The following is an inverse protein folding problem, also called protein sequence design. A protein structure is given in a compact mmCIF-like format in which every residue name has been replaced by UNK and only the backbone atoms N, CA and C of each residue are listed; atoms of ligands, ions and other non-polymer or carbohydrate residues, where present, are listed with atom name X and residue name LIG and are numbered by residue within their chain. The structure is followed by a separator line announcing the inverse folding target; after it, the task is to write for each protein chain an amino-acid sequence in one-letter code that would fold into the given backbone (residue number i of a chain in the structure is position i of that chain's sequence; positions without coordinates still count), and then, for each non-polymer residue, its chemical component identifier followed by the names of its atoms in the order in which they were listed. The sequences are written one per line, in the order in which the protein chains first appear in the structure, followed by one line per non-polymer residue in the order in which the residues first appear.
data_IF_961181113767
#
_entry.id   IF_961181113767
#
_cell.length_a   1.000
_cell.length_b   1.000
_cell.length_c   1.000
_cell.angle_alpha   90.00
_cell.angle_beta   90.00
_cell.angle_gamma   90.00
#
_symmetry.space_group_name_H-M   'P 1'
#
loop_
_entity.id
_entity.type
_entity.pdbx_description
1 polymer ?
#
# COMPACT_ATOMS: atom_id res chain seq x y z
N UNK A 1 13.80 2.74 4.39
CA UNK A 1 12.89 1.81 4.11
C UNK A 1 13.72 0.56 4.73
N UNK A 2 12.80 -0.03 5.84
CA UNK A 2 14.37 -0.78 6.25
C UNK A 2 13.98 -2.64 6.16
N UNK A 3 13.21 -3.14 5.30
CA UNK A 3 13.62 -4.05 4.57
C UNK A 3 13.41 -4.21 3.19
N UNK A 4 13.70 -3.47 2.47
CA UNK A 4 13.88 -3.69 1.07
C UNK A 4 14.49 -3.28 -0.06
N UNK A 5 14.78 -3.90 -1.13
CA UNK A 5 15.89 -3.69 -2.23
C UNK A 5 15.18 -2.70 -2.87
N UNK A 6 15.59 -1.08 -3.20
CA UNK A 6 15.42 -0.33 -3.81
C UNK A 6 16.82 -0.03 -5.20
N UNK A 7 16.60 -0.34 -6.37
CA UNK A 7 17.68 -0.13 -7.55
C UNK A 7 16.77 0.37 -8.68
N UNK A 8 17.77 1.22 -9.51
CA UNK A 8 17.47 0.84 -10.55
C UNK A 8 17.07 0.14 -11.89
N UNK A 9 16.40 -0.54 -12.65
CA UNK A 9 16.70 -0.98 -13.66
C UNK A 9 16.45 -0.31 -14.67
N UNK A 10 17.31 -1.16 -15.87
CA UNK A 10 17.21 -0.38 -17.31
C UNK A 10 17.50 -1.51 -18.39
N UNK A 11 16.46 -1.84 -19.17
CA UNK A 11 16.50 -2.09 -20.66
C UNK A 11 17.13 -1.48 -21.75
N UNK A 12 17.53 -2.43 -22.24
CA UNK A 12 17.64 -2.18 -24.16
C UNK A 12 16.67 -2.48 -25.13
N UNK A 13 16.39 -2.05 -26.05
CA UNK A 13 15.94 -2.53 -27.55
C UNK A 13 16.53 -2.66 -28.52
N UNK A 14 17.36 -2.94 -29.08
CA UNK A 14 18.20 -3.22 -30.44
C UNK A 14 17.92 -3.15 -31.31
N UNK A 15 16.37 -3.44 -31.24
CA UNK A 15 15.72 -4.10 -32.66
C UNK A 15 15.15 -2.62 -33.63
N UNK A 16 15.73 -1.59 -33.40
CA UNK A 16 15.39 -0.33 -34.16
C UNK A 16 16.17 0.08 -35.70
N UNK A 17 15.27 0.49 -36.23
CA UNK A 17 15.68 0.64 -37.46
C UNK A 17 16.38 1.68 -37.86
N UNK A 18 18.03 1.25 -38.18
CA UNK A 18 18.62 2.58 -38.39
C UNK A 18 17.58 4.10 -38.55
N UNK A 19 18.78 5.15 -38.73
CA UNK A 19 18.44 6.48 -39.52
C UNK A 19 18.13 6.46 -40.96
N UNK A 20 17.74 7.12 -41.37
CA UNK A 20 18.14 7.51 -43.34
C UNK A 20 19.50 7.81 -43.34
N UNK A 21 20.63 8.02 -42.88
CA UNK A 21 21.91 7.58 -42.53
C UNK A 21 22.75 6.65 -42.15
N UNK A 22 21.89 5.50 -41.73
CA UNK A 22 22.34 4.34 -41.31
C UNK A 22 23.38 4.52 -40.06
N UNK A 23 23.10 5.51 -39.13
CA UNK A 23 23.82 5.14 -38.30
C UNK A 23 22.64 4.43 -37.19
N UNK A 24 23.36 3.50 -36.29
CA UNK A 24 22.87 2.91 -35.47
C UNK A 24 22.18 3.45 -34.01
N UNK A 25 20.40 3.00 -33.95
CA UNK A 25 19.75 3.85 -33.05
C UNK A 25 19.32 2.28 -31.84
N UNK A 26 19.33 2.99 -30.63
CA UNK A 26 18.62 2.12 -29.75
C UNK A 26 17.86 3.10 -28.85
N UNK A 27 16.47 1.96 -28.01
CA UNK A 27 15.84 2.59 -26.95
C UNK A 27 15.80 2.02 -25.63
N UNK A 28 16.60 3.09 -24.57
CA UNK A 28 16.79 2.65 -23.42
C UNK A 28 15.51 3.12 -22.48
N UNK A 29 15.05 2.10 -21.72
CA UNK A 29 13.91 2.41 -20.85
C UNK A 29 14.60 2.41 -19.68
N UNK A 30 14.51 3.02 -18.38
CA UNK A 30 15.09 2.54 -16.73
C UNK A 30 13.86 3.12 -16.29
N UNK A 31 13.68 2.54 -14.90
CA UNK A 31 12.94 2.76 -13.75
C UNK A 31 13.21 2.79 -12.66
N UNK A 32 12.59 2.79 -11.93
CA UNK A 32 13.18 2.55 -10.12
C UNK A 32 12.21 1.10 -9.54
N UNK A 33 12.90 0.33 -9.36
CA UNK A 33 11.80 -0.86 -8.71
C UNK A 33 12.59 -1.09 -7.43
N UNK A 34 11.45 -1.91 -6.54
CA UNK A 34 11.32 -2.03 -5.19
C UNK A 34 11.20 -3.37 -5.04
N UNK A 35 11.36 -4.41 -4.28
CA UNK A 35 11.51 -5.59 -3.74
C UNK A 35 11.70 -5.58 -2.15
N UNK A 36 10.70 -6.06 -1.92
CA UNK A 36 10.38 -6.80 -0.27
C UNK A 36 9.29 -7.83 -0.42
N UNK A 37 9.93 -8.71 1.46
CA UNK A 37 8.83 -9.81 1.69
C UNK A 37 8.02 -8.62 2.83
N UNK A 38 6.54 -8.49 3.20
CA UNK A 38 6.05 -8.07 3.98
C UNK A 38 5.05 -8.96 4.36
N UNK A 39 4.83 -8.87 5.67
CA UNK A 39 4.07 -9.34 6.68
C UNK A 39 2.76 -8.79 6.48
N UNK A 40 1.66 -9.13 7.00
CA UNK A 40 0.22 -8.72 6.76
C UNK A 40 -0.11 -8.72 8.42
N UNK A 41 0.75 -8.74 9.40
CA UNK A 41 0.57 -8.72 10.52
C UNK A 41 -0.24 -7.01 11.39
N UNK A 42 0.29 -5.98 10.17
CA UNK A 42 0.11 -4.65 10.94
C UNK A 42 -1.85 -4.73 10.60
N UNK A 43 -2.54 -5.47 9.87
CA UNK A 43 -3.92 -5.55 9.36
C UNK A 43 -4.41 -6.15 10.62
N UNK A 44 -3.55 -7.51 11.42
CA UNK A 44 -3.72 -7.61 12.36
C UNK A 44 -4.42 -6.95 14.07
N UNK A 45 -3.41 -5.85 13.74
CA UNK A 45 -3.33 -4.60 15.25
C UNK A 45 -4.53 -3.29 14.46
N UNK A 46 -4.67 -3.39 13.70
CA UNK A 46 -5.95 -2.28 13.14
C UNK A 46 -7.55 -3.27 13.62
N UNK A 47 -7.12 -4.56 13.28
CA UNK A 47 -8.33 -5.27 13.79
C UNK A 47 -8.73 -5.53 15.11
N UNK A 48 -7.87 -5.17 15.99
CA UNK A 48 -7.61 -5.13 17.47
C UNK A 48 -7.87 -3.97 17.76
N UNK A 49 -7.56 -2.70 17.19
CA UNK A 49 -7.99 -1.49 17.76
C UNK A 49 -9.11 -1.36 17.49
N UNK A 50 -10.20 -2.02 16.14
CA UNK A 50 -11.49 -1.59 16.22
C UNK A 50 -12.45 -2.86 17.05
N UNK A 51 -11.55 -3.90 17.48
CA UNK A 51 -12.41 -4.86 18.14
C UNK A 51 -12.42 -4.36 19.38
N UNK A 52 -11.35 -3.67 19.89
CA UNK A 52 -11.72 -3.34 21.67
C UNK A 52 -12.39 -1.53 21.56
N UNK A 53 -12.22 -1.36 20.40
CA UNK A 53 -13.21 0.23 20.21
C UNK A 53 -14.26 0.02 20.55
N UNK A 54 -15.04 -0.85 19.43
CA UNK A 54 -15.93 -1.80 19.58
C UNK A 54 -16.82 -1.85 20.48
N UNK A 55 -16.06 -2.95 21.87
CA UNK A 55 -16.47 -3.33 22.65
C UNK A 55 -16.91 -1.85 23.72
N UNK A 56 -15.84 -0.96 23.67
CA UNK A 56 -16.49 0.05 24.46
C UNK A 56 -17.27 1.33 24.26
N UNK A 57 -17.48 0.65 22.82
CA UNK A 57 -19.18 0.98 22.63
C UNK A 57 -20.19 0.57 23.16
N UNK A 58 -20.11 -1.02 23.65
CA UNK A 58 -20.93 -1.41 24.03
C UNK A 58 -21.39 -2.92 22.90
N UNK A 59 -20.30 -2.89 22.14
CA UNK A 59 -20.75 -4.32 21.05
C UNK A 59 -20.09 -5.86 21.96
N UNK A 60 -21.15 -6.92 21.90
CA UNK A 60 -20.77 -8.32 22.10
C UNK A 60 -19.89 -8.61 20.96
N UNK A 61 -18.46 -8.90 21.32
CA UNK A 61 -17.94 -10.05 20.78
C UNK A 61 -17.48 -11.12 21.27
N UNK A 62 -17.29 -12.09 20.64
CA UNK A 62 -16.65 -13.43 20.84
C UNK A 62 -14.32 -12.91 21.67
N UNK A 63 -14.42 -13.49 22.56
CA UNK A 63 -13.18 -13.27 22.82
C UNK A 63 -11.98 -14.19 21.40
N UNK A 64 -11.05 -13.20 21.30
CA UNK A 64 -9.83 -13.33 19.90
C UNK A 64 -9.20 -14.59 21.10
N UNK A 65 -9.52 -15.86 20.27
CA UNK A 65 -8.66 -16.85 20.61
C UNK A 65 -6.86 -16.53 20.21
N UNK A 66 -5.87 -16.37 21.32
CA UNK A 66 -4.72 -16.31 20.99
C UNK A 66 -3.82 -17.62 20.61
N UNK A 67 -4.20 -18.73 20.52
CA UNK A 67 -3.73 -19.72 20.05
C UNK A 67 -4.14 -19.91 17.81
N UNK A 68 -4.96 -18.71 17.46
CA UNK A 68 -5.45 -18.50 16.04
C UNK A 68 -4.37 -18.38 15.73
N UNK A 69 -3.08 -18.95 14.75
CA UNK A 69 -2.56 -18.05 14.05
C UNK A 69 -2.72 -17.29 12.74
N UNK A 70 -3.84 -17.10 12.66
CA UNK A 70 -4.39 -16.24 11.23
C UNK A 70 -4.88 -14.67 12.33
N UNK A 71 -5.16 -14.81 13.19
CA UNK A 71 -5.21 -13.59 14.92
C UNK A 71 -4.09 -12.63 15.30
N UNK A 72 -2.96 -14.28 15.95
CA UNK A 72 -1.72 -13.95 16.20
C UNK A 72 -0.90 -12.68 15.05
N UNK A 73 -0.03 -12.26 16.07
CA UNK A 73 0.65 -11.35 15.20
C UNK A 73 2.28 -11.40 15.73
N UNK A 74 3.28 -10.72 15.29
CA UNK A 74 4.49 -11.09 15.86
C UNK A 74 4.78 -10.09 16.86
N UNK A 75 5.40 -10.76 18.08
CA UNK A 75 5.03 -10.25 19.47
C UNK A 75 6.24 -8.44 19.22
N UNK A 76 6.77 -8.03 18.55
CA UNK A 76 7.50 -7.31 18.41
C UNK A 76 6.57 -5.79 17.76
N UNK A 77 5.31 -6.70 17.94
CA UNK A 77 4.12 -5.63 18.09
C UNK A 77 3.16 -5.29 19.09
N UNK A 78 3.23 -6.10 20.18
CA UNK A 78 2.62 -5.98 21.01
C UNK A 78 2.66 -4.93 21.70
N UNK A 79 3.51 -4.04 22.01
CA UNK A 79 3.74 -2.57 22.73
C UNK A 79 3.03 -1.41 21.62
N UNK A 80 3.10 -2.04 20.85
CA UNK A 80 2.78 -0.64 19.85
C UNK A 80 1.19 -0.91 19.43
N UNK A 81 0.92 -2.60 19.87
CA UNK A 81 -0.64 -2.68 19.44
C UNK A 81 -1.15 -2.36 20.44
N UNK A 82 -0.97 -2.55 22.24
CA UNK A 82 -1.41 -1.77 22.86
C UNK A 82 -1.43 -0.44 22.90
N UNK A 83 -0.86 0.46 23.22
CA UNK A 83 -0.54 2.34 22.91
C UNK A 83 -1.95 2.66 21.83
N UNK A 84 -1.54 2.07 20.29
CA UNK A 84 -2.23 2.28 19.84
C UNK A 84 -4.22 1.89 19.64
N UNK A 85 -4.41 0.45 20.36
CA UNK A 85 -5.35 0.65 21.19
C UNK A 85 -6.03 2.06 22.49
N UNK A 86 -5.17 1.96 23.09
CA UNK A 86 -5.57 2.98 24.41
C UNK A 86 -5.69 4.24 23.37
N UNK A 87 -4.95 4.88 22.62
CA UNK A 87 -5.15 5.57 22.17
C UNK A 87 -6.32 6.31 21.50
N UNK A 88 -6.72 5.09 20.46
CA UNK A 88 -8.39 4.77 19.94
C UNK A 88 -9.64 4.91 21.01
N UNK A 89 -9.34 4.40 22.05
CA UNK A 89 -10.26 4.29 23.19
C UNK A 89 -10.77 5.26 23.63
N UNK A 90 -9.49 6.55 23.70
CA UNK A 90 -9.17 7.82 24.24
C UNK A 90 -10.09 8.50 23.35
N UNK A 91 -9.55 8.47 21.90
CA UNK A 91 -9.86 8.93 20.82
C UNK A 91 -12.10 9.35 20.58
N UNK A 92 -12.15 8.58 20.74
CA UNK A 92 -13.58 7.30 21.22
C UNK A 92 -14.27 8.60 22.22
N UNK A 93 -13.82 8.04 23.29
CA UNK A 93 -14.12 8.94 24.51
C UNK A 93 -14.39 10.62 24.53
N UNK A 94 -13.29 10.80 23.86
CA UNK A 94 -13.24 12.31 24.02
C UNK A 94 -14.09 13.59 23.08
N UNK A 95 -14.72 12.59 22.06
CA UNK A 95 -14.93 12.90 20.55
C UNK A 95 -14.48 13.70 19.94
N UNK A 96 -13.38 13.94 19.92
CA UNK A 96 -11.73 14.84 18.95
C UNK A 96 -11.03 14.04 18.24
N UNK A 97 -10.89 14.19 16.87
CA UNK A 97 -10.05 13.46 16.05
C UNK A 97 -8.62 13.47 16.54
N UNK A 98 -7.85 13.52 17.66
CA UNK A 98 -6.44 13.92 17.49
C UNK A 98 -5.25 13.24 16.56
N UNK A 99 -4.48 13.37 16.01
CA UNK A 99 -3.66 12.56 15.21
C UNK A 99 -2.50 11.80 16.91
N UNK A 100 -2.33 10.34 16.74
CA UNK A 100 -1.55 9.68 17.19
C UNK A 100 0.03 10.38 15.82
N UNK A 101 0.52 10.66 16.96
CA UNK A 101 2.06 10.58 16.57
C UNK A 101 3.15 9.57 17.16
N UNK A 102 3.98 8.58 15.16
CA UNK A 102 4.59 7.90 16.53
C UNK A 102 5.86 8.40 16.13
N UNK A 103 6.69 7.87 16.93
CA UNK A 103 8.48 8.26 17.10
C UNK A 103 9.02 7.63 15.60
N UNK A 104 10.38 7.97 15.24
CA UNK A 104 11.09 7.74 14.49
C UNK A 104 11.10 5.34 14.40
N UNK A 105 11.68 5.55 15.63
CA UNK A 105 11.57 3.63 15.36
C UNK A 105 10.58 2.92 16.19
N UNK A 106 9.35 3.49 16.20
CA UNK A 106 8.11 2.78 16.36
C UNK A 106 7.70 3.26 14.37
N UNK A 107 7.99 4.09 13.63
CA UNK A 107 7.96 4.08 11.99
C UNK A 107 8.68 3.34 11.49
N UNK A 108 9.41 2.85 11.88
CA UNK A 108 10.62 1.60 11.33
C UNK A 108 10.14 0.24 11.95
N UNK A 109 9.58 0.16 12.86
CA UNK A 109 9.01 -1.33 13.24
C UNK A 109 7.62 -1.11 12.65
N UNK A 110 6.78 -0.48 12.60
CA UNK A 110 5.38 -0.50 11.42
C UNK A 110 5.64 -0.52 10.06
N UNK A 111 7.19 0.07 9.24
CA UNK A 111 7.57 0.16 8.41
C UNK A 111 7.61 -1.32 7.60
N UNK A 112 8.07 -2.08 8.78
CA UNK A 112 8.38 -3.93 8.32
C UNK A 112 6.83 -4.36 7.56
N UNK A 113 6.25 -3.90 7.84
CA UNK A 113 4.79 -4.44 8.45
C UNK A 113 3.65 -3.05 6.79
N UNK A 114 3.96 -2.32 6.89
CA UNK A 114 3.27 -1.32 5.34
C UNK A 114 3.59 -1.99 4.07
N UNK A 115 2.86 -2.47 3.42
CA UNK A 115 2.91 -2.64 2.09
C UNK A 115 2.76 -1.29 1.22
N UNK A 116 3.76 -1.56 0.09
CA UNK A 116 3.44 -0.59 -0.98
C UNK A 116 2.65 -0.66 -1.61
N UNK A 117 1.07 0.17 -1.49
CA UNK A 117 0.14 -0.50 -2.37
C UNK A 117 0.22 0.76 -3.76
N UNK A 118 0.93 1.52 -3.99
CA UNK A 118 1.03 2.50 -5.02
C UNK A 118 2.42 1.81 -6.41
N UNK A 119 2.31 2.02 -6.85
CA UNK A 119 3.64 1.27 -8.00
C UNK A 119 2.60 1.73 -9.80
N UNK A 120 3.89 1.70 -10.53
CA UNK A 120 3.61 1.47 -11.66
C UNK A 120 3.69 0.01 -12.85
N UNK A 121 3.28 -1.05 -11.74
CA UNK A 121 3.42 -1.90 -12.96
C UNK A 121 1.79 -1.66 -13.56
N UNK A 122 2.17 -2.14 -14.88
CA UNK A 122 1.02 -2.18 -15.92
C UNK A 122 0.23 -3.45 -16.00
N UNK A 123 -1.43 -3.34 -15.91
CA UNK A 123 -1.86 -4.46 -16.04
C UNK A 123 -2.58 -4.19 -17.19
N UNK A 124 -2.44 -5.57 -18.18
CA UNK A 124 -2.81 -6.41 -19.44
C UNK A 124 -4.06 -6.36 -19.44
N UNK A 125 -5.25 -5.61 -19.81
CA UNK A 125 -6.84 -6.00 -19.43
C UNK A 125 -7.08 -6.87 -21.06
N UNK A 126 -6.51 -7.47 -21.57
CA UNK A 126 -6.81 -8.57 -22.84
C UNK A 126 -7.60 -9.55 -22.23
N UNK A 127 -6.71 -9.84 -21.00
CA UNK A 127 -7.38 -11.70 -19.95
C UNK A 127 -8.62 -11.21 -19.48
N UNK A 128 -9.64 -9.87 -19.30
CA UNK A 128 -10.39 -9.71 -18.28
C UNK A 128 -11.30 -9.26 -19.28
N UNK A 129 -11.30 -8.77 -20.54
CA UNK A 129 -12.85 -8.76 -21.38
C UNK A 129 -12.28 -9.12 -22.81
N UNK A 130 -12.09 -10.07 -23.22
CA UNK A 130 -12.15 -10.79 -24.61
C UNK A 130 -12.72 -10.19 -25.70
N UNK A 131 -13.70 -9.21 -25.29
CA UNK A 131 -14.62 -8.73 -26.17
C UNK A 131 -14.41 -7.50 -26.98
N UNK A 132 -13.17 -6.62 -25.94
CA UNK A 132 -12.94 -5.69 -26.25
C UNK A 132 -11.43 -5.97 -27.05
N UNK A 133 -10.79 -7.06 -26.53
CA UNK A 133 -9.93 -7.02 -27.37
C UNK A 133 -9.56 -7.81 -28.68
N UNK A 134 -10.75 -8.39 -29.10
CA UNK A 134 -10.72 -8.87 -30.44
C UNK A 134 -10.96 -7.57 -31.37
N UNK A 135 -11.53 -6.40 -31.10
CA UNK A 135 -11.86 -5.64 -31.85
C UNK A 135 -10.59 -4.25 -31.90
N UNK A 136 -9.84 -4.45 -30.44
CA UNK A 136 -8.59 -3.03 -30.22
C UNK A 136 -7.40 -3.48 -31.56
N UNK A 137 -7.24 -2.18 -31.86
CA UNK A 137 -6.14 -2.02 -32.80
C UNK A 137 -4.67 -2.18 -32.08
N UNK A 138 -4.90 -2.10 -30.61
CA UNK A 138 -3.61 -2.41 -30.04
C UNK A 138 -4.24 -2.95 -28.38
N UNK A 139 -3.25 -3.59 -27.86
CA UNK A 139 -3.55 -3.32 -26.45
C UNK A 139 -3.72 -2.59 -25.70
N UNK A 140 -5.24 -2.93 -24.53
CA UNK A 140 -5.31 -1.67 -23.90
C UNK A 140 -4.51 -2.10 -22.05
N UNK A 141 -3.31 -1.18 -21.81
CA UNK A 141 -3.12 -1.24 -20.64
C UNK A 141 -3.20 -0.22 -19.97
N UNK A 142 -2.95 -0.74 -18.59
CA UNK A 142 -3.53 0.80 -17.13
C UNK A 142 -2.47 0.44 -16.07
N UNK A 143 -2.23 1.36 -15.36
CA UNK A 143 -1.34 1.77 -13.88
C UNK A 143 -2.19 1.65 -12.99
N UNK A 144 -3.04 0.64 -12.47
CA UNK A 144 -4.06 0.77 -11.99
C UNK A 144 -3.48 1.24 -10.54
N UNK A 145 -2.74 0.99 -9.73
CA UNK A 145 -2.45 1.33 -8.56
C UNK A 145 -0.90 2.37 -8.79
N UNK A 146 -1.45 3.24 -9.95
CA UNK A 146 -0.59 4.65 -9.81
C UNK A 146 -0.49 5.22 -8.67
N UNK A 147 0.93 5.73 -8.25
CA UNK A 147 0.25 6.84 -7.40
C UNK A 147 -0.28 7.86 -7.77
N UNK A 148 -0.63 8.88 -6.96
CA UNK A 148 -1.00 10.41 -6.81
C UNK A 148 -0.36 11.51 -6.81
N UNK A 149 -0.34 12.37 -7.78
CA UNK A 149 0.49 13.28 -7.59
C UNK A 149 1.26 13.48 -6.33
N UNK A 150 2.43 13.90 -6.24
CA UNK A 150 3.88 13.69 -5.59
C UNK A 150 3.48 13.16 -4.78
N UNK A 151 2.95 12.18 -4.94
CA UNK A 151 2.54 10.38 -3.80
C UNK A 151 1.38 10.97 -2.58
N UNK A 152 0.68 12.06 -3.02
CA UNK A 152 -0.05 12.51 -1.62
C UNK A 152 -1.21 12.23 -1.91
N UNK A 153 -1.79 11.16 -1.42
CA UNK A 153 -3.66 10.64 -1.43
C UNK A 153 -4.32 12.01 -1.64
N UNK A 154 -4.93 12.59 -2.54
CA UNK A 154 -6.31 13.08 -2.38
C UNK A 154 -7.31 12.93 -1.32
N UNK A 155 -7.45 14.27 -0.92
CA UNK A 155 -8.88 13.45 0.85
C UNK A 155 -9.65 14.52 0.53
N UNK A 156 -10.91 13.88 0.86
CA UNK A 156 -12.14 14.65 0.44
C UNK A 156 -12.75 14.77 1.83
N UNK A 157 -13.66 15.96 2.19
CA UNK A 157 -14.57 16.45 3.57
C UNK A 157 -15.59 15.46 3.05
N UNK A 158 -16.87 15.22 4.42
CA UNK A 158 -17.98 14.96 3.99
C UNK A 158 -18.67 15.88 3.22
N UNK A 159 -18.18 17.07 3.23
CA UNK A 159 -19.45 17.29 1.62
C UNK A 159 -18.55 17.13 0.17
N UNK A 160 -17.59 16.61 -0.02
CA UNK A 160 -17.03 16.07 -1.25
C UNK A 160 -16.32 17.06 -1.86
N UNK A 161 -15.77 18.21 -0.69
CA UNK A 161 -14.67 19.45 -1.13
C UNK A 161 -12.96 18.43 -0.83
N UNK A 162 -12.63 18.68 -2.11
CA UNK A 162 -11.11 17.95 -1.84
C UNK A 162 -9.86 18.96 -0.44
N UNK A 163 -9.61 18.54 0.37
CA UNK A 163 -8.81 18.89 1.36
C UNK A 163 -7.36 18.89 0.84
N UNK A 164 -7.14 17.61 0.20
CA UNK A 164 -5.52 17.56 -0.06
C UNK A 164 -5.55 17.26 -1.31
#
# INVERSE_FOLDING_TARGET
LPSGILKIESDIDECIPSDQYHNRKKRVAAAATFRRTVSNDWSKVTLRVMYEVAKEAGIIFAEIDSKNKELAFNPELNTLSERVILFAKKSLLSGHQENMLFDRDELKIIGKYIHCSANWNAVNYNIKSPVISEVAIFDPFSFVNRPDDNWIRTIYNMSGEKLK
#
